data_IF_340755354055
#
_entry.id   IF_340755354055
#
_cell.length_a   1.000
_cell.length_b   1.000
_cell.length_c   1.000
_cell.angle_alpha   90.00
_cell.angle_beta   90.00
_cell.angle_gamma   90.00
#
_symmetry.space_group_name_H-M   'P 1'
#
loop_
_entity.id
_entity.type
_entity.pdbx_description
1 polymer ?
#
# COMPACT_ATOMS: atom_id res chain seq x y z
N UNK A 1 25.52 9.12 -20.64
CA UNK A 1 24.48 10.02 -20.98
C UNK A 1 23.52 9.12 -19.87
N UNK A 2 23.23 9.99 -18.59
CA UNK A 2 22.65 9.79 -16.87
C UNK A 2 21.17 9.43 -18.10
N UNK A 3 20.41 8.13 -17.75
CA UNK A 3 19.25 8.06 -17.70
C UNK A 3 18.88 7.76 -15.85
N UNK A 4 18.72 8.51 -15.33
CA UNK A 4 17.84 8.14 -13.81
C UNK A 4 16.56 7.69 -14.33
N UNK A 5 15.97 6.32 -14.15
CA UNK A 5 15.10 5.80 -14.13
C UNK A 5 14.21 6.06 -12.78
N UNK A 6 13.49 6.92 -12.71
CA UNK A 6 12.46 7.29 -11.70
C UNK A 6 11.27 5.89 -12.11
N UNK A 7 11.18 5.33 -11.09
CA UNK A 7 9.93 4.18 -10.98
C UNK A 7 8.47 5.04 -11.07
N UNK A 8 7.91 6.06 -11.66
CA UNK A 8 6.51 6.59 -12.21
C UNK A 8 5.76 5.27 -12.55
N UNK A 9 5.21 4.81 -11.42
CA UNK A 9 4.31 3.33 -11.54
C UNK A 9 3.01 4.12 -11.01
N UNK A 10 2.44 4.89 -11.80
CA UNK A 10 0.84 5.68 -11.17
C UNK A 10 0.30 5.26 -12.23
N UNK A 11 0.26 3.53 -12.41
CA UNK A 11 -1.03 2.73 -12.88
C UNK A 11 -1.72 2.29 -11.46
N UNK A 12 -2.42 3.22 -10.91
CA UNK A 12 -3.45 3.06 -10.28
C UNK A 12 -4.16 2.52 -11.04
N UNK A 13 -5.15 0.88 -10.27
CA UNK A 13 -7.01 1.04 -10.55
C UNK A 13 -7.48 2.38 -10.42
N UNK A 14 -7.59 3.35 -11.12
CA UNK A 14 -8.08 4.54 -10.88
C UNK A 14 -9.65 3.81 -10.89
N UNK A 15 -10.56 4.00 -9.61
CA UNK A 15 -11.45 3.52 -9.63
C UNK A 15 -12.52 4.82 -10.58
N UNK A 16 -12.94 4.83 -11.72
CA UNK A 16 -14.06 5.44 -12.29
C UNK A 16 -14.92 6.15 -11.03
N UNK A 17 -14.87 7.39 -11.25
CA UNK A 17 -15.77 7.93 -10.33
C UNK A 17 -17.46 7.63 -11.14
N UNK A 18 -18.27 7.49 -10.31
CA UNK A 18 -19.67 6.83 -11.12
C UNK A 18 -19.94 8.22 -11.80
N UNK A 19 -20.18 8.56 -13.09
CA UNK A 19 -20.91 9.45 -13.95
C UNK A 19 -22.43 9.35 -13.28
N UNK A 20 -22.78 10.25 -12.86
CA UNK A 20 -24.11 10.53 -12.28
C UNK A 20 -23.79 11.97 -11.27
N UNK A 21 -23.29 12.79 -10.85
CA UNK A 21 -23.61 13.99 -10.05
C UNK A 21 -23.18 15.24 -11.01
N UNK A 22 -23.23 16.54 -10.71
CA UNK A 22 -22.95 17.51 -11.39
C UNK A 22 -21.66 18.01 -10.80
N UNK A 23 -20.84 18.83 -11.67
CA UNK A 23 -19.43 19.04 -10.87
C UNK A 23 -19.71 20.03 -10.02
N UNK A 24 -19.75 19.62 -8.40
CA UNK A 24 -19.28 21.25 -7.81
C UNK A 24 -18.12 22.24 -7.96
N UNK A 25 -17.91 23.33 -7.95
CA UNK A 25 -16.61 24.00 -8.74
C UNK A 25 -15.67 23.79 -7.49
N UNK A 26 -14.73 23.38 -8.05
CA UNK A 26 -13.18 23.03 -7.45
C UNK A 26 -12.42 24.52 -7.24
N UNK A 27 -12.60 25.36 -6.58
CA UNK A 27 -11.41 26.44 -6.64
C UNK A 27 -9.90 26.23 -6.94
N UNK A 28 -9.24 25.89 -7.64
CA UNK A 28 -7.92 25.68 -8.08
C UNK A 28 -7.38 26.87 -7.38
N UNK A 29 -6.38 27.03 -5.77
CA UNK A 29 -5.59 27.94 -5.78
C UNK A 29 -4.07 27.21 -6.10
N UNK A 30 -2.94 27.56 -6.36
CA UNK A 30 -1.82 27.76 -6.90
C UNK A 30 -0.91 28.80 -7.51
N UNK A 31 -0.70 29.48 -7.11
CA UNK A 31 0.59 30.15 -7.61
C UNK A 31 0.47 31.93 -9.17
N UNK A 32 0.06 33.19 -8.11
CA UNK A 32 0.82 34.13 -9.38
C UNK A 32 0.31 35.42 -8.30
N UNK A 33 1.84 35.98 -7.98
CA UNK A 33 1.79 37.23 -7.79
C UNK A 33 0.97 38.76 -8.28
N UNK A 34 -0.01 38.71 -7.54
CA UNK A 34 -0.52 40.10 -7.83
C UNK A 34 -1.43 40.44 -6.64
N UNK A 35 -1.13 42.19 -6.65
CA UNK A 35 -1.81 43.14 -5.48
C UNK A 35 -3.39 42.96 -6.03
N UNK A 36 -3.69 42.23 -5.02
CA UNK A 36 -5.74 42.40 -5.13
C UNK A 36 -5.84 42.11 -3.48
N UNK A 37 -6.22 43.39 -3.29
CA UNK A 37 -7.36 43.80 -2.18
C UNK A 37 -7.72 42.56 -1.45
N UNK A 38 -8.08 42.45 -0.02
CA UNK A 38 -8.80 41.54 0.82
C UNK A 38 -9.72 41.49 0.35
N UNK A 39 -10.79 39.98 0.04
CA UNK A 39 -11.83 39.80 -0.34
C UNK A 39 -13.26 40.73 0.23
N UNK A 40 -13.72 41.61 -0.33
CA UNK A 40 -14.85 41.94 0.54
C UNK A 40 -15.53 40.95 1.23
N UNK A 41 -16.19 41.23 2.13
CA UNK A 41 -16.93 40.33 2.88
C UNK A 41 -18.13 39.64 2.62
N UNK A 42 -18.13 38.71 2.19
CA UNK A 42 -19.65 38.62 1.25
C UNK A 42 -20.05 37.56 2.28
N UNK A 43 -21.78 38.04 2.45
CA UNK A 43 -22.14 37.92 3.56
C UNK A 43 -22.12 36.61 4.22
N UNK A 44 -21.83 35.60 4.50
CA UNK A 44 -21.93 34.58 5.15
C UNK A 44 -23.73 34.04 4.78
N UNK A 45 -24.48 33.32 3.47
CA UNK A 45 -25.46 33.17 3.28
C UNK A 45 -25.72 32.29 4.63
N UNK A 46 -26.95 33.06 5.38
CA UNK A 46 -27.45 32.12 6.52
C UNK A 46 -28.31 30.70 6.34
N UNK A 47 -27.27 29.72 6.50
CA UNK A 47 -27.88 28.51 6.27
C UNK A 47 -29.29 28.09 6.89
N UNK A 48 -30.07 27.36 6.37
CA UNK A 48 -31.22 26.95 7.71
C UNK A 48 -30.47 25.89 8.31
N UNK A 49 -31.45 25.01 9.24
CA UNK A 49 -31.09 23.68 9.85
C UNK A 49 -31.31 23.02 9.26
N UNK A 50 -32.37 23.08 8.09
CA UNK A 50 -32.47 22.03 7.22
C UNK A 50 -31.62 21.73 5.65
N UNK A 51 -31.26 22.87 5.54
CA UNK A 51 -30.15 23.23 4.61
C UNK A 51 -29.20 22.55 4.73
N UNK A 52 -28.46 22.85 6.24
CA UNK A 52 -27.10 22.60 7.16
C UNK A 52 -27.41 21.17 7.26
N UNK A 53 -28.77 19.95 7.26
CA UNK A 53 -28.09 18.96 7.69
C UNK A 53 -28.27 18.16 6.12
N UNK A 54 -29.62 18.80 5.41
CA UNK A 54 -29.08 17.91 3.92
C UNK A 54 -27.36 17.78 3.78
N UNK A 55 -27.02 19.29 3.84
CA UNK A 55 -25.18 19.11 2.88
C UNK A 55 -24.71 18.73 3.97
N UNK A 56 -24.63 18.42 4.68
CA UNK A 56 -23.90 17.32 5.88
C UNK A 56 -24.37 16.20 5.74
N UNK A 57 -25.61 15.52 5.33
CA UNK A 57 -25.76 14.07 5.07
C UNK A 57 -25.35 13.89 3.72
N UNK A 58 -25.29 14.79 2.42
CA UNK A 58 -24.88 14.03 1.66
C UNK A 58 -23.35 14.27 1.36
N UNK A 59 -22.63 15.19 2.08
CA UNK A 59 -21.18 14.60 2.09
C UNK A 59 -21.07 13.44 3.11
N UNK A 60 -21.03 13.20 3.74
CA UNK A 60 -21.35 12.02 4.78
C UNK A 60 -21.22 11.00 3.73
N UNK A 61 -22.48 10.64 3.03
CA UNK A 61 -22.68 9.77 2.14
C UNK A 61 -21.94 9.52 1.18
N UNK A 62 -21.56 10.66 0.38
CA UNK A 62 -20.26 10.71 -0.72
C UNK A 62 -19.08 10.06 -0.03
N UNK A 63 -18.99 11.07 1.24
CA UNK A 63 -17.44 9.99 1.89
C UNK A 63 -17.40 8.43 1.57
N UNK A 64 -18.66 8.47 2.54
CA UNK A 64 -18.81 6.94 3.06
C UNK A 64 -18.92 5.84 1.91
N UNK A 65 -19.64 6.20 1.10
CA UNK A 65 -19.22 5.16 -0.05
C UNK A 65 -18.02 5.28 -0.60
N UNK A 66 -16.80 5.88 -0.46
CA UNK A 66 -15.38 5.02 -0.50
C UNK A 66 -14.70 4.54 0.44
N UNK A 67 -15.59 4.44 1.28
CA UNK A 67 -15.30 3.04 2.69
C UNK A 67 -13.65 3.77 3.12
N UNK A 68 -13.53 4.87 3.69
CA UNK A 68 -11.99 5.69 3.97
C UNK A 68 -11.55 4.90 5.25
N UNK A 69 -12.82 4.75 6.35
CA UNK A 69 -11.96 3.85 7.46
C UNK A 69 -11.65 2.51 7.23
N UNK A 70 -12.42 1.40 6.92
CA UNK A 70 -11.92 0.28 6.25
C UNK A 70 -11.05 0.23 5.70
N UNK A 71 -10.74 0.71 4.43
CA UNK A 71 -9.70 1.11 3.81
C UNK A 71 -8.36 1.24 4.56
N UNK A 72 -8.44 2.72 5.63
CA UNK A 72 -7.26 3.35 6.01
C UNK A 72 -6.80 2.05 6.98
N UNK A 73 -7.85 1.33 8.18
CA UNK A 73 -7.03 0.03 8.53
C UNK A 73 -6.69 -0.86 7.90
N UNK A 74 -7.04 -1.61 6.73
CA UNK A 74 -6.19 -2.01 6.05
C UNK A 74 -5.17 -1.77 5.55
N UNK A 75 -5.07 -0.86 5.44
CA UNK A 75 -3.36 -0.13 4.70
C UNK A 75 -2.42 0.13 5.75
N UNK A 76 -3.02 0.83 6.74
CA UNK A 76 -2.35 0.45 8.41
C UNK A 76 -1.45 -0.78 8.67
N UNK A 77 -2.88 -1.75 8.87
CA UNK A 77 -2.09 -3.04 9.18
C UNK A 77 -1.33 -3.76 7.76
N UNK A 78 -1.39 -3.18 6.69
CA UNK A 78 -0.39 -3.43 5.77
C UNK A 78 1.06 -3.14 5.95
N UNK A 79 1.13 -1.64 6.35
CA UNK A 79 2.57 -0.78 6.79
C UNK A 79 2.71 -1.94 8.11
N UNK A 80 2.31 -2.45 8.92
CA UNK A 80 2.61 -2.87 10.18
C UNK A 80 3.10 -4.32 9.42
N UNK A 81 2.27 -4.76 8.83
CA UNK A 81 2.64 -6.62 8.28
C UNK A 81 4.26 -6.22 7.92
N UNK A 82 4.47 -5.23 6.52
CA UNK A 82 5.71 -5.06 5.83
C UNK A 82 7.21 -4.68 7.38
N UNK A 83 6.97 -3.70 7.74
CA UNK A 83 7.33 -3.22 9.24
C UNK A 83 7.87 -4.69 10.24
N UNK A 84 7.25 -5.79 10.22
CA UNK A 84 7.12 -6.67 10.86
C UNK A 84 7.85 -8.01 10.23
N UNK A 85 7.82 -7.75 9.43
CA UNK A 85 8.55 -8.81 8.23
C UNK A 85 10.18 -8.19 8.24
N UNK A 86 10.46 -6.67 8.42
CA UNK A 86 11.83 -6.46 8.28
C UNK A 86 12.23 -6.65 9.70
N UNK A 87 11.67 -6.80 10.72
CA UNK A 87 11.99 -6.99 12.08
C UNK A 87 12.47 -8.37 12.42
N UNK A 88 12.08 -9.16 12.18
CA UNK A 88 12.17 -10.59 11.88
C UNK A 88 13.61 -11.73 11.22
N UNK A 89 13.32 -10.46 10.13
CA UNK A 89 15.01 -10.49 9.52
C UNK A 89 16.09 -10.27 10.06
N UNK A 90 15.93 -9.44 11.28
CA UNK A 90 17.35 -9.21 12.11
C UNK A 90 17.29 -9.98 13.23
N UNK A 91 16.35 -10.74 13.73
CA UNK A 91 16.50 -11.37 14.71
C UNK A 91 16.95 -13.15 14.48
N UNK A 92 16.75 -13.01 13.46
CA UNK A 92 17.49 -14.64 12.78
C UNK A 92 18.80 -15.06 12.59
N UNK A 93 19.60 -13.70 12.81
CA UNK A 93 21.07 -13.46 13.23
C UNK A 93 21.59 -13.43 14.57
N UNK A 94 22.33 -14.76 15.24
CA UNK A 94 23.04 -14.85 16.16
C UNK A 94 22.27 -16.07 17.29
N UNK A 95 23.29 -16.84 17.82
CA UNK A 95 22.89 -17.98 18.78
C UNK A 95 22.58 -18.60 19.26
N UNK A 96 21.83 -19.84 18.84
CA UNK A 96 21.41 -20.97 19.87
C UNK A 96 22.21 -20.91 21.01
N UNK A 97 21.83 -21.10 22.41
CA UNK A 97 22.92 -20.73 23.25
C UNK A 97 22.52 -22.93 23.66
N UNK A 98 24.12 -23.04 24.21
CA UNK A 98 23.62 -25.11 24.74
C UNK A 98 22.56 -25.06 25.83
N UNK A 99 22.32 -26.16 26.45
CA UNK A 99 21.36 -26.37 26.98
C UNK A 99 21.66 -25.57 28.64
N UNK A 100 21.31 -25.03 28.78
CA UNK A 100 21.68 -24.91 30.78
C UNK A 100 20.68 -25.79 31.23
N UNK A 101 20.63 -26.54 32.59
CA UNK A 101 19.80 -27.38 33.43
C UNK A 101 19.37 -27.00 34.21
N UNK A 102 18.34 -27.53 34.80
CA UNK A 102 16.73 -26.75 35.41
C UNK A 102 17.09 -26.55 36.95
N UNK A 103 16.12 -25.24 36.79
CA UNK A 103 16.40 -24.29 37.90
C UNK A 103 15.81 -24.90 39.59
N UNK A 104 16.18 -24.58 40.37
CA UNK A 104 15.56 -24.63 41.57
C UNK A 104 14.82 -24.15 42.31
N UNK A 105 14.00 -24.64 43.06
CA UNK A 105 12.55 -23.74 42.94
C UNK A 105 12.52 -22.66 43.89
N UNK A 106 11.72 -21.38 43.71
CA UNK A 106 11.29 -20.35 44.41
C UNK A 106 11.24 -20.78 46.05
N UNK A 107 10.87 -19.67 46.94
CA UNK A 107 10.73 -19.48 48.12
C UNK A 107 9.17 -18.32 48.09
N UNK A 108 8.52 -18.18 48.77
CA UNK A 108 7.77 -16.84 48.74
C UNK A 108 7.68 -15.73 48.60
N UNK A 109 6.58 -14.97 48.54
CA UNK A 109 5.66 -13.58 48.90
C UNK A 109 6.64 -12.69 49.72
N UNK A 110 6.53 -11.03 48.95
CA UNK A 110 6.47 -10.29 49.66
C UNK A 110 5.57 -9.21 49.16
N UNK A 111 4.59 -8.76 48.93
CA UNK A 111 3.76 -7.43 48.76
C UNK A 111 3.93 -6.21 49.06
N UNK A 112 3.85 -5.07 48.03
CA UNK A 112 3.38 -3.39 48.11
C UNK A 112 4.52 -2.69 47.17
N UNK A 113 3.90 -1.81 46.30
CA UNK A 113 2.55 -1.10 46.15
C UNK A 113 3.07 0.48 45.29
N UNK A 114 2.57 0.61 44.22
CA UNK A 114 2.43 2.17 43.62
C UNK A 114 4.32 2.52 43.50
N UNK A 115 3.75 3.20 41.77
CA UNK A 115 3.91 4.62 41.74
C UNK A 115 5.73 4.73 41.23
N UNK A 116 5.96 4.97 40.03
CA UNK A 116 6.50 5.71 38.77
C UNK A 116 6.83 5.26 37.74
N UNK A 117 6.12 6.06 36.78
CA UNK A 117 6.35 6.07 35.50
C UNK A 117 8.00 6.83 35.10
N UNK A 118 8.41 6.43 34.64
CA UNK A 118 9.67 7.49 33.57
C UNK A 118 9.59 7.59 32.29
N UNK A 119 9.50 8.59 32.12
CA UNK A 119 9.83 9.65 30.70
C UNK A 119 10.55 8.91 29.85
N UNK A 120 10.62 8.04 28.89
CA UNK A 120 11.76 7.56 28.14
C UNK A 120 11.15 8.29 26.20
N UNK A 121 11.76 9.39 26.43
CA UNK A 121 11.53 9.91 25.08
C UNK A 121 12.40 9.16 24.09
N UNK A 122 11.76 8.60 23.30
CA UNK A 122 11.95 7.79 22.06
C UNK A 122 12.44 8.71 21.13
N UNK A 123 13.96 9.38 20.99
CA UNK A 123 13.98 10.82 19.84
C UNK A 123 13.89 9.52 18.71
N UNK A 124 12.40 9.61 18.19
CA UNK A 124 12.43 9.81 16.67
C UNK A 124 13.26 9.83 15.36
N UNK A 125 14.25 9.26 15.18
CA UNK A 125 15.20 9.98 13.75
C UNK A 125 14.58 9.97 12.56
N UNK A 126 14.70 11.00 11.85
CA UNK A 126 14.31 11.14 11.04
C UNK A 126 14.34 9.85 9.43
N UNK A 127 13.25 9.87 9.59
CA UNK A 127 12.83 8.36 8.57
C UNK A 127 13.30 8.80 7.27
N UNK A 128 14.09 10.21 7.03
CA UNK A 128 14.04 10.80 5.64
C UNK A 128 15.95 10.45 5.30
N UNK A 129 16.32 10.34 6.41
CA UNK A 129 17.71 9.99 6.48
C UNK A 129 18.17 8.69 6.46
N UNK A 130 17.47 7.92 6.58
CA UNK A 130 17.44 6.18 6.61
C UNK A 130 16.99 6.04 5.35
N UNK A 131 16.22 6.44 4.61
CA UNK A 131 15.98 6.16 3.56
C UNK A 131 17.18 6.21 2.21
N UNK A 132 17.55 7.51 2.17
CA UNK A 132 18.55 8.06 1.11
C UNK A 132 19.96 6.84 1.57
N UNK A 133 20.00 6.44 2.78
CA UNK A 133 21.10 5.71 3.07
C UNK A 133 21.05 4.45 2.48
N UNK A 134 20.12 3.68 3.03
CA UNK A 134 19.49 2.66 2.66
C UNK A 134 19.64 2.13 0.47
N UNK A 135 19.10 3.27 -0.24
CA UNK A 135 19.51 3.41 -1.63
C UNK A 135 20.56 3.79 -1.92
N UNK A 136 21.63 4.43 -1.37
CA UNK A 136 22.78 4.85 -1.46
C UNK A 136 23.54 3.01 -1.07
N UNK A 137 23.72 2.75 -0.60
CA UNK A 137 23.90 1.16 -0.12
C UNK A 137 24.13 0.35 -0.99
N UNK A 138 22.69 -0.03 -1.37
CA UNK A 138 22.16 -0.87 -2.15
C UNK A 138 23.07 -0.75 -3.99
N UNK A 139 23.31 0.53 -4.60
CA UNK A 139 23.64 1.12 -5.79
C UNK A 139 24.89 0.87 -5.61
N UNK A 140 25.40 1.49 -3.76
CA UNK A 140 27.07 1.37 -4.04
C UNK A 140 27.72 -0.32 -3.91
N UNK A 141 26.50 -1.27 -3.27
CA UNK A 141 27.33 -2.42 -3.35
C UNK A 141 26.78 -2.78 -4.90
N UNK A 142 25.52 -2.41 -5.77
CA UNK A 142 26.07 -3.00 -7.58
C UNK A 142 27.42 -2.24 -8.00
N UNK A 143 28.27 -1.51 -7.50
CA UNK A 143 28.79 -0.67 -8.04
C UNK A 143 30.06 -1.63 -8.18
N UNK A 144 30.43 -1.95 -6.67
CA UNK A 144 31.32 -3.08 -6.28
C UNK A 144 31.10 -4.51 -6.82
N UNK A 145 30.03 -4.77 -6.82
CA UNK A 145 29.59 -6.04 -7.70
C UNK A 145 30.21 -5.98 -9.27
N UNK A 146 29.88 -5.03 -9.83
CA UNK A 146 30.44 -4.77 -11.14
C UNK A 146 32.04 -4.80 -11.14
N UNK A 147 32.79 -4.07 -10.50
CA UNK A 147 34.01 -3.55 -10.43
C UNK A 147 35.03 -5.10 -9.87
N UNK A 148 34.27 -6.09 -9.21
CA UNK A 148 34.51 -7.27 -8.94
C UNK A 148 34.52 -8.06 -10.21
N UNK A 149 33.44 -8.63 -10.66
CA UNK A 149 32.92 -9.19 -11.90
C UNK A 149 33.96 -8.67 -13.38
N UNK A 150 34.05 -7.11 -13.40
CA UNK A 150 35.33 -6.40 -14.56
C UNK A 150 36.42 -7.38 -13.94
N UNK A 151 36.74 -7.16 -12.93
CA UNK A 151 38.35 -7.44 -12.23
C UNK A 151 38.39 -9.00 -12.48
N UNK A 152 37.54 -9.94 -12.25
CA UNK A 152 37.80 -11.37 -12.29
C UNK A 152 37.92 -11.85 -14.05
N UNK A 153 37.27 -10.50 -15.00
CA UNK A 153 37.57 -11.05 -16.23
C UNK A 153 36.23 -12.03 -16.74
N UNK A 154 35.15 -12.25 -16.24
CA UNK A 154 34.37 -13.33 -15.94
C UNK A 154 33.49 -13.47 -17.61
N UNK A 155 33.19 -12.03 -18.09
CA UNK A 155 32.52 -11.99 -19.35
C UNK A 155 33.24 -12.57 -20.73
N UNK A 156 34.83 -12.43 -20.63
CA UNK A 156 35.03 -12.57 -21.35
C UNK A 156 35.87 -14.21 -21.53
N UNK A 157 36.13 -14.98 -20.49
CA UNK A 157 36.38 -15.96 -20.11
C UNK A 157 35.36 -17.23 -19.47
N UNK A 158 35.25 -18.06 -20.25
CA UNK A 158 33.70 -18.97 -19.81
C UNK A 158 34.64 -19.92 -18.03
N UNK A 159 35.63 -20.49 -18.57
CA UNK A 159 36.29 -20.94 -17.75
C UNK A 159 36.84 -20.41 -16.41
N UNK A 160 37.04 -19.46 -16.62
CA UNK A 160 37.08 -18.20 -15.06
C UNK A 160 35.69 -18.33 -14.29
N UNK A 161 34.74 -17.97 -15.18
CA UNK A 161 33.32 -17.85 -14.93
C UNK A 161 32.79 -19.76 -14.31
N UNK A 162 33.46 -20.21 -14.54
CA UNK A 162 33.15 -21.63 -14.16
C UNK A 162 33.70 -22.17 -12.91
N UNK A 163 35.17 -21.68 -12.88
CA UNK A 163 36.00 -21.75 -11.37
C UNK A 163 35.64 -20.59 -10.31
N UNK A 164 35.20 -19.37 -10.73
CA UNK A 164 34.53 -18.48 -9.42
C UNK A 164 33.18 -18.14 -9.39
N UNK A 165 32.38 -19.70 -9.55
CA UNK A 165 31.14 -19.59 -9.34
C UNK A 165 30.35 -19.41 -8.16
N UNK A 166 30.53 -20.33 -7.47
CA UNK A 166 30.53 -19.80 -5.87
C UNK A 166 30.97 -18.68 -5.19
N UNK A 167 32.39 -17.75 -5.74
CA UNK A 167 32.25 -16.96 -5.05
C UNK A 167 31.51 -15.79 -5.85
N UNK A 168 31.07 -16.00 -6.71
CA UNK A 168 30.10 -15.04 -7.27
C UNK A 168 28.71 -15.11 -7.04
N UNK A 169 28.29 -16.51 -6.34
CA UNK A 169 26.81 -16.50 -6.50
C UNK A 169 26.92 -15.75 -4.65
N UNK A 170 27.97 -15.86 -3.92
CA UNK A 170 28.06 -15.54 -2.43
C UNK A 170 27.84 -13.89 -2.83
N UNK A 171 28.26 -13.49 -3.68
CA UNK A 171 28.36 -11.96 -3.77
C UNK A 171 27.11 -11.45 -4.15
N UNK A 172 26.33 -12.32 -5.21
CA UNK A 172 25.22 -11.51 -5.37
C UNK A 172 23.90 -12.16 -4.65
N UNK A 173 24.29 -13.40 -3.27
CA UNK A 173 23.48 -13.17 -2.41
C UNK A 173 23.21 -12.18 -1.43
N UNK A 174 24.48 -11.50 -0.81
CA UNK A 174 25.42 -10.48 -0.32
C UNK A 174 24.25 -9.19 -1.00
N UNK A 175 24.50 -9.09 -2.14
CA UNK A 175 23.53 -7.84 -2.53
C UNK A 175 22.53 -7.86 -2.65
N UNK A 176 21.85 -9.16 -3.38
CA UNK A 176 20.47 -9.41 -3.34
C UNK A 176 19.73 -8.74 -1.69
N UNK A 177 20.21 -9.47 -0.49
CA UNK A 177 20.16 -9.08 0.79
C UNK A 177 19.73 -7.65 0.99
N UNK A 178 20.77 -7.05 0.59
CA UNK A 178 20.47 -5.43 0.39
C UNK A 178 19.59 -4.52 -0.20
N UNK A 179 19.62 -5.47 -1.77
CA UNK A 179 18.29 -5.03 -2.35
C UNK A 179 16.78 -5.30 -2.05
N UNK A 180 16.67 -6.03 -1.54
CA UNK A 180 15.54 -6.66 -0.40
C UNK A 180 15.05 -5.83 0.63
N UNK A 181 16.06 -5.09 1.38
CA UNK A 181 15.78 -4.53 2.24
C UNK A 181 15.61 -2.72 1.56
N UNK A 182 16.11 -2.33 0.80
CA UNK A 182 15.88 -1.46 0.16
C UNK A 182 14.51 -1.72 -0.78
N UNK A 183 13.83 -3.06 -1.41
CA UNK A 183 12.83 -2.65 -1.92
C UNK A 183 11.66 -2.88 -0.57
N UNK A 184 11.79 -3.26 0.43
CA UNK A 184 10.77 -2.98 1.67
C UNK A 184 10.71 -2.09 1.62
N UNK A 185 11.26 -1.01 2.16
CA UNK A 185 11.39 0.21 2.54
C UNK A 185 10.57 1.49 1.12
N UNK A 186 10.61 1.03 0.34
CA UNK A 186 10.03 1.80 -0.77
C UNK A 186 8.59 1.33 -0.47
N UNK A 187 8.32 -0.57 -0.65
CA UNK A 187 6.97 -0.57 -0.11
C UNK A 187 6.04 -0.35 0.94
N UNK A 188 7.11 0.24 1.56
CA UNK A 188 6.60 0.79 3.81
C UNK A 188 6.43 2.59 2.90
N UNK A 189 7.16 3.09 2.65
CA UNK A 189 6.96 4.16 1.69
C UNK A 189 6.11 4.33 0.88
N UNK A 190 5.24 3.80 -0.10
CA UNK A 190 4.47 3.83 -0.99
C UNK A 190 2.86 3.49 0.00
N UNK A 191 3.10 2.39 0.47
CA UNK A 191 1.86 1.96 1.74
C UNK A 191 1.82 3.04 2.55
N UNK A 192 2.51 4.03 3.26
CA UNK A 192 2.38 5.03 3.99
C UNK A 192 1.51 6.20 3.44
N UNK A 193 2.33 6.41 2.30
CA UNK A 193 1.39 7.52 1.10
C UNK A 193 0.30 7.59 1.06
N UNK A 194 -0.21 6.12 0.73
CA UNK A 194 -1.41 5.85 0.41
C UNK A 194 -2.62 5.67 1.99
N UNK A 195 -2.09 5.12 3.20
CA UNK A 195 -2.61 5.40 4.76
C UNK A 195 -2.96 6.70 4.97
N UNK A 196 -1.81 7.95 4.48
CA UNK A 196 -2.27 9.24 4.65
C UNK A 196 -3.03 9.69 3.89
N UNK A 197 -3.29 9.26 2.47
CA UNK A 197 -4.49 10.26 1.88
C UNK A 197 -5.61 9.36 2.76
N UNK A 198 -5.77 8.31 2.65
CA UNK A 198 -6.68 7.84 3.38
C UNK A 198 -7.32 7.93 4.90
N UNK A 199 -6.08 8.61 5.64
CA UNK A 199 -6.76 9.13 6.97
C UNK A 199 -7.67 10.66 6.80
N UNK A 200 -6.45 11.45 5.85
CA UNK A 200 -7.29 12.61 5.05
C UNK A 200 -8.92 12.42 5.57
N UNK A 201 -9.17 11.64 4.26
CA UNK A 201 -10.29 11.78 4.44
C UNK A 201 -11.30 10.80 5.18
N UNK A 202 -10.83 10.01 6.12
CA UNK A 202 -11.54 9.34 7.26
C UNK A 202 -11.70 10.70 8.40
N UNK A 203 -10.49 11.62 8.41
CA UNK A 203 -10.51 12.75 9.72
C UNK A 203 -11.95 13.73 8.68
N UNK A 204 -11.66 13.77 8.13
CA UNK A 204 -12.56 14.73 7.20
C UNK A 204 -14.41 14.08 7.51
N UNK A 205 -14.50 12.68 6.92
CA UNK A 205 -15.61 11.92 7.96
C UNK A 205 -16.07 12.23 9.24
N UNK A 206 -15.04 11.96 10.53
CA UNK A 206 -15.31 11.94 11.31
C UNK A 206 -15.74 13.68 11.88
N UNK A 207 -14.87 14.66 11.38
CA UNK A 207 -15.33 16.20 11.35
C UNK A 207 -17.10 16.53 10.67
N UNK A 208 -17.48 15.72 10.12
CA UNK A 208 -18.89 16.25 9.25
C UNK A 208 -19.82 15.14 10.28
N UNK A 209 -19.29 14.07 10.93
CA UNK A 209 -20.22 13.48 11.74
C UNK A 209 -20.69 14.07 13.00
N UNK A 210 -19.56 14.45 13.56
CA UNK A 210 -19.72 15.22 14.72
C UNK A 210 -20.01 16.25 14.28
N UNK A 211 -19.84 17.34 13.54
CA UNK A 211 -21.25 18.42 13.32
C UNK A 211 -22.57 18.05 13.00
N UNK A 212 -23.14 16.59 12.58
CA UNK A 212 -23.71 16.19 12.54
C UNK A 212 -24.90 15.55 13.64
N UNK A 213 -24.17 15.08 14.33
CA UNK A 213 -24.59 15.04 16.01
C UNK A 213 -24.85 16.47 16.70
N UNK A 214 -24.00 17.38 16.49
CA UNK A 214 -24.29 18.34 17.17
C UNK A 214 -25.64 18.79 16.48
N UNK A 215 -25.63 19.59 15.12
CA UNK A 215 -27.16 19.29 15.09
C UNK A 215 -28.19 18.86 15.34
N UNK A 216 -28.24 17.31 15.26
CA UNK A 216 -29.49 16.68 15.36
C UNK A 216 -29.27 17.15 17.09
N UNK A 217 -28.37 16.78 17.88
CA UNK A 217 -28.73 17.30 19.66
C UNK A 217 -29.28 18.67 19.67
N UNK A 218 -29.07 19.06 18.82
CA UNK A 218 -29.85 20.84 18.98
C UNK A 218 -30.78 20.56 18.78
N UNK A 219 -31.51 19.45 17.77
CA UNK A 219 -32.61 19.51 17.16
C UNK A 219 -33.54 18.30 18.24
N UNK A 220 -33.17 17.32 18.61
CA UNK A 220 -33.97 16.00 19.02
C UNK A 220 -33.74 16.39 20.60
N UNK A 221 -32.44 16.89 21.45
CA UNK A 221 -32.28 17.14 22.77
C UNK A 221 -31.88 15.74 23.03
N UNK A 222 -30.55 14.52 21.98
CA UNK A 222 -30.52 13.66 22.12
C UNK A 222 -31.47 12.40 22.18
N UNK A 223 -32.47 12.37 21.57
CA UNK A 223 -33.44 11.08 22.04
C UNK A 223 -33.91 10.88 20.33
N UNK A 224 -34.48 9.91 19.45
CA UNK A 224 -34.71 9.92 18.15
C UNK A 224 -36.00 10.83 17.93
N UNK A 225 -36.24 11.55 16.79
CA UNK A 225 -37.66 12.06 16.27
C UNK A 225 -38.91 11.23 16.56
N UNK A 226 -38.53 10.08 15.69
CA UNK A 226 -39.90 8.74 15.46
C UNK A 226 -39.41 7.64 15.60
N UNK A 227 -39.95 6.26 15.67
CA UNK A 227 -39.61 4.98 15.81
C UNK A 227 -38.90 4.50 14.81
N UNK A 228 -40.08 5.48 13.26
CA UNK A 228 -39.06 5.06 12.17
C UNK A 228 -37.72 5.52 11.87
N UNK A 229 -37.16 6.73 12.52
CA UNK A 229 -36.20 7.18 12.48
C UNK A 229 -35.53 6.40 13.01
N UNK A 230 -35.47 5.77 14.14
CA UNK A 230 -34.82 4.89 15.19
C UNK A 230 -34.54 3.22 14.23
N UNK A 231 -35.06 2.94 13.45
CA UNK A 231 -35.01 1.51 12.83
C UNK A 231 -34.51 1.62 11.54
N UNK A 232 -34.81 2.80 10.76
CA UNK A 232 -33.80 3.34 9.49
C UNK A 232 -32.64 3.33 9.74
N UNK A 233 -32.15 3.84 11.17
CA UNK A 233 -30.96 4.70 11.72
C UNK A 233 -30.30 3.06 11.82
N UNK A 234 -31.16 1.96 12.81
CA UNK A 234 -30.57 0.82 13.00
C UNK A 234 -30.29 -0.29 11.84
N UNK A 235 -30.90 0.07 10.87
CA UNK A 235 -31.07 -0.78 9.32
C UNK A 235 -29.74 -0.47 8.54
N UNK A 236 -29.42 0.68 8.94
CA UNK A 236 -28.18 1.42 7.66
C UNK A 236 -27.08 1.18 8.47
N UNK A 237 -26.80 0.86 10.11
CA UNK A 237 -26.00 0.46 11.01
C UNK A 237 -25.35 -0.70 9.97
N UNK A 238 -26.44 -1.58 10.17
CA UNK A 238 -26.26 -3.22 9.47
C UNK A 238 -25.86 -3.63 8.19
N UNK A 239 -25.81 -2.14 7.28
CA UNK A 239 -25.48 -2.13 6.00
C UNK A 239 -24.67 -1.50 5.69
N UNK A 240 -24.19 -0.45 6.55
CA UNK A 240 -22.79 -0.21 6.64
C UNK A 240 -21.77 -0.88 6.89
N UNK A 241 -21.94 -1.96 8.23
CA UNK A 241 -21.02 -2.98 8.59
C UNK A 241 -20.97 -3.85 7.42
N UNK A 242 -21.77 -4.57 6.55
CA UNK A 242 -21.63 -5.40 5.43
C UNK A 242 -20.44 -4.13 4.25
N UNK A 243 -21.03 -2.94 4.15
CA UNK A 243 -19.99 -2.56 3.10
C UNK A 243 -18.94 -1.82 3.36
N UNK A 244 -18.64 -1.48 5.12
CA UNK A 244 -17.44 -1.63 5.58
C UNK A 244 -16.19 -2.61 5.61
N UNK A 245 -16.65 -3.88 5.39
CA UNK A 245 -16.06 -4.84 5.50
C UNK A 245 -15.80 -5.29 4.32
N UNK A 246 -16.54 -5.34 3.56
CA UNK A 246 -16.34 -5.36 2.04
C UNK A 246 -15.04 -4.35 1.46
N UNK A 247 -15.07 -2.58 1.48
CA UNK A 247 -14.61 -1.91 1.61
C UNK A 247 -12.79 -2.11 2.20
N UNK A 248 -13.06 -2.79 3.68
CA UNK A 248 -11.23 -3.36 4.11
C UNK A 248 -10.57 -4.19 2.39
N UNK A 249 -11.45 -5.26 2.62
CA UNK A 249 -11.30 -6.63 1.55
C UNK A 249 -10.69 -5.74 -0.09
N UNK A 250 -11.31 -4.51 -0.44
CA UNK A 250 -11.34 -4.18 -1.45
C UNK A 250 -9.99 -3.17 -1.43
N UNK A 251 -9.76 -2.73 -0.40
CA UNK A 251 -7.88 -2.48 -0.08
C UNK A 251 -7.30 -3.52 -0.57
N UNK A 252 -7.18 -5.00 0.48
CA UNK A 252 -6.13 -5.85 0.70
C UNK A 252 -5.82 -6.49 -0.94
N UNK A 253 -7.53 -6.61 -1.75
CA UNK A 253 -7.02 -7.04 -3.27
C UNK A 253 -6.54 -5.74 -4.22
N UNK A 254 -6.99 -4.53 -3.64
CA UNK A 254 -5.79 -3.14 -4.43
C UNK A 254 -4.80 -3.23 -4.33
N UNK A 255 -3.93 -4.11 -3.05
CA UNK A 255 -2.77 -3.94 -2.80
C UNK A 255 -2.11 -4.62 -3.41
N UNK A 256 -2.48 -6.25 -3.13
CA UNK A 256 -2.20 -7.34 -4.14
C UNK A 256 -1.73 -6.89 -5.66
N UNK A 257 -2.79 -6.71 -6.40
CA UNK A 257 -3.39 -6.23 -7.63
C UNK A 257 -2.33 -5.11 -7.91
N UNK A 258 -1.96 -3.91 -7.27
CA UNK A 258 -1.03 -3.03 -7.46
C UNK A 258 0.51 -4.12 -7.16
N UNK A 259 0.43 -4.73 -6.27
CA UNK A 259 2.24 -5.66 -6.44
C UNK A 259 2.38 -6.61 -7.32
N UNK A 260 1.03 -6.93 -7.57
CA UNK A 260 1.20 -8.00 -8.79
C UNK A 260 1.86 -7.39 -10.13
N UNK A 261 0.73 -6.66 -10.58
CA UNK A 261 0.93 -5.54 -11.75
C UNK A 261 2.86 -4.97 -11.70
N UNK A 262 3.31 -4.64 -10.03
CA UNK A 262 4.41 -4.40 -10.64
C UNK A 262 5.67 -5.43 -10.64
N UNK A 263 5.13 -6.49 -10.37
CA UNK A 263 5.95 -8.15 -10.72
C UNK A 263 6.01 -8.14 -12.01
N UNK A 264 4.82 -8.20 -12.56
CA UNK A 264 4.47 -8.78 -14.26
C UNK A 264 5.12 -7.40 -14.72
N UNK A 265 5.45 -6.26 -14.52
CA UNK A 265 6.37 -5.11 -15.34
C UNK A 265 7.58 -5.20 -15.50
N UNK A 266 8.20 -5.64 -13.89
CA UNK A 266 9.64 -5.89 -13.91
C UNK A 266 10.08 -7.43 -15.02
N UNK A 267 9.12 -8.38 -14.20
CA UNK A 267 9.56 -9.71 -15.04
C UNK A 267 9.82 -9.21 -16.27
N UNK A 268 8.30 -8.61 -17.25
CA UNK A 268 8.79 -8.31 -18.58
C UNK A 268 9.88 -7.78 -19.12
N UNK A 269 10.57 -6.28 -18.10
CA UNK A 269 11.69 -5.64 -18.63
C UNK A 269 13.08 -6.39 -17.93
N UNK A 270 13.16 -7.51 -17.63
CA UNK A 270 14.03 -8.68 -17.79
C UNK A 270 14.24 -9.62 -17.94
N UNK A 271 13.21 -9.62 -19.39
CA UNK A 271 13.85 -10.65 -20.60
C UNK A 271 13.90 -9.07 -21.38
N UNK A 272 13.50 -8.14 -21.84
CA UNK A 272 14.24 -7.32 -22.30
C UNK A 272 15.95 -7.14 -22.28
N UNK A 273 16.35 -7.05 -20.75
CA UNK A 273 17.63 -6.93 -20.72
C UNK A 273 18.22 -7.98 -20.50
N UNK A 274 17.92 -9.33 -20.25
CA UNK A 274 18.72 -10.37 -21.05
C UNK A 274 18.78 -10.69 -21.98
N UNK A 275 17.83 -10.09 -22.83
CA UNK A 275 18.07 -10.39 -24.30
C UNK A 275 19.08 -9.74 -24.94
N UNK A 276 19.02 -8.42 -23.87
CA UNK A 276 20.38 -7.36 -24.83
C UNK A 276 21.85 -7.77 -24.02
N UNK A 277 22.11 -8.32 -23.30
CA UNK A 277 23.19 -8.49 -23.06
C UNK A 277 24.25 -9.27 -24.52
N UNK A 278 23.97 -10.05 -25.43
CA UNK A 278 24.09 -10.49 -26.65
C UNK A 278 24.32 -9.66 -27.52
N UNK A 279 23.57 -8.45 -28.13
CA UNK A 279 24.26 -7.57 -28.73
C UNK A 279 25.38 -6.38 -27.72
N UNK A 280 25.40 -6.63 -26.70
CA UNK A 280 26.12 -5.40 -26.03
C UNK A 280 27.90 -5.61 -26.80
N UNK A 281 27.92 -4.45 -26.93
CA UNK A 281 29.77 -4.61 -27.28
C UNK A 281 30.79 -4.34 -26.52
N UNK A 282 30.72 -3.84 -24.85
CA UNK A 282 31.70 -4.05 -23.95
C UNK A 282 31.14 -4.60 -23.18
N UNK A 283 32.23 -5.99 -22.29
CA UNK A 283 32.37 -6.23 -20.90
C UNK A 283 31.51 -5.10 -19.76
N UNK A 284 31.72 -3.93 -19.52
CA UNK A 284 31.16 -3.12 -18.54
C UNK A 284 29.72 -3.23 -19.08
N UNK A 285 29.51 -3.22 -20.12
CA UNK A 285 27.98 -3.02 -20.62
C UNK A 285 26.78 -3.93 -20.33
N UNK A 286 27.57 -5.32 -20.79
CA UNK A 286 27.22 -6.43 -20.64
C UNK A 286 26.43 -6.88 -18.86
N UNK A 287 28.35 -6.89 -18.30
CA UNK A 287 27.82 -6.72 -16.95
C UNK A 287 26.37 -5.56 -16.12
N UNK A 288 26.69 -4.47 -16.76
CA UNK A 288 25.56 -3.73 -16.61
C UNK A 288 23.98 -4.15 -16.46
N UNK A 289 24.22 -4.54 -18.01
CA UNK A 289 22.67 -5.14 -18.19
C UNK A 289 22.16 -6.39 -17.31
N UNK A 290 23.34 -6.92 -17.31
CA UNK A 290 22.93 -8.62 -16.23
C UNK A 290 22.89 -8.11 -14.84
N UNK A 291 23.18 -6.82 -14.08
CA UNK A 291 22.92 -6.29 -13.21
C UNK A 291 21.26 -5.64 -12.84
N UNK A 292 21.17 -4.85 -13.80
CA UNK A 292 20.02 -4.39 -14.29
C UNK A 292 18.91 -5.42 -14.00
N UNK A 293 18.90 -6.44 -15.01
CA UNK A 293 17.89 -7.40 -15.16
C UNK A 293 18.01 -8.27 -13.71
N UNK A 294 19.39 -8.38 -12.83
CA UNK A 294 19.04 -9.33 -11.76
C UNK A 294 18.37 -8.57 -10.43
N UNK A 295 18.43 -7.15 -10.45
CA UNK A 295 17.84 -5.91 -9.29
C UNK A 295 16.39 -6.19 -9.88
N UNK A 296 16.37 -5.98 -11.25
CA UNK A 296 14.95 -5.84 -11.42
C UNK A 296 14.22 -6.79 -11.52
N UNK A 297 14.89 -7.98 -12.04
CA UNK A 297 13.87 -9.12 -11.36
C UNK A 297 13.72 -9.64 -9.78
N UNK A 298 14.53 -9.02 -8.89
CA UNK A 298 14.95 -9.13 -7.89
C UNK A 298 13.60 -8.73 -6.87
N UNK A 299 13.33 -7.33 -7.54
CA UNK A 299 12.70 -6.22 -7.07
C UNK A 299 10.87 -7.08 -7.06
N UNK A 300 11.05 -7.66 -8.70
CA UNK A 300 9.86 -8.10 -8.99
C UNK A 300 9.42 -9.07 -8.09
N UNK A 301 10.14 -10.41 -7.77
CA UNK A 301 9.94 -11.40 -6.81
C UNK A 301 9.22 -10.88 -5.43
N UNK A 302 10.32 -9.68 -4.68
CA UNK A 302 9.66 -9.12 -3.48
C UNK A 302 8.36 -8.50 -3.99
N UNK A 303 7.63 -8.36 -4.95
CA UNK A 303 6.68 -7.22 -4.92
C UNK A 303 5.48 -8.78 -5.05
N UNK A 304 6.30 -9.58 -5.80
CA UNK A 304 5.15 -10.94 -5.75
C UNK A 304 4.81 -11.85 -4.62
N UNK A 305 6.13 -11.83 -3.97
CA UNK A 305 6.01 -11.76 -2.62
C UNK A 305 4.85 -11.42 -1.29
N UNK A 306 4.93 -9.83 -1.63
CA UNK A 306 4.23 -9.08 -0.79
C UNK A 306 2.63 -8.88 -1.69
N UNK A 307 2.10 -9.52 -2.70
CA UNK A 307 0.92 -9.51 -3.25
C UNK A 307 0.36 -10.70 -2.69
N UNK A 308 1.13 -12.19 -2.31
CA UNK A 308 0.74 -12.85 -2.16
C UNK A 308 0.28 -12.81 -0.23
N UNK A 309 1.30 -11.94 0.38
CA UNK A 309 1.21 -11.68 1.73
C UNK A 309 -0.38 -10.70 2.18
N UNK A 310 -0.14 -9.84 0.90
CA UNK A 310 -1.57 -9.12 1.67
C UNK A 310 -2.71 -10.24 1.18
N UNK A 311 -2.80 -11.03 0.64
CA UNK A 311 -3.99 -11.77 0.52
C UNK A 311 -3.74 -13.16 1.06
N UNK A 312 -3.67 -13.41 2.17
CA UNK A 312 -2.63 -14.72 2.91
C UNK A 312 -4.07 -15.76 2.79
N UNK A 313 -5.09 -15.81 2.70
CA UNK A 313 -6.50 -16.41 2.42
C UNK A 313 -6.64 -16.75 1.28
N UNK A 314 -6.13 -16.64 0.14
CA UNK A 314 -5.92 -16.61 -1.79
C UNK A 314 -4.86 -17.22 -1.93
N UNK A 315 -5.21 -18.20 -2.85
CA UNK A 315 -4.15 -19.05 -3.74
C UNK A 315 -3.96 -18.08 -4.83
N UNK A 316 -2.80 -17.34 -5.27
CA UNK A 316 -3.03 -16.95 -6.34
C UNK A 316 -2.35 -18.45 -7.48
N UNK A 317 -3.07 -18.56 -8.59
CA UNK A 317 -2.59 -19.46 -9.41
C UNK A 317 -1.75 -19.02 -10.20
N UNK A 318 -1.21 -19.81 -11.18
CA UNK A 318 -0.29 -20.13 -12.10
C UNK A 318 1.36 -20.00 -11.44
N UNK A 319 1.53 -20.07 -10.48
CA UNK A 319 2.83 -19.40 -9.65
C UNK A 319 2.85 -20.35 -8.61
N UNK A 320 3.79 -21.20 -8.50
CA UNK A 320 4.46 -21.91 -7.63
C UNK A 320 5.38 -21.69 -6.71
N UNK A 321 5.84 -22.10 -5.97
CA UNK A 321 6.81 -21.91 -4.54
C UNK A 321 8.07 -22.32 -5.52
N UNK A 322 8.07 -23.49 -6.33
CA UNK A 322 9.15 -24.17 -7.30
C UNK A 322 9.54 -23.29 -8.30
N UNK A 323 8.62 -22.14 -8.84
CA UNK A 323 8.75 -21.66 -9.65
C UNK A 323 9.54 -20.09 -9.17
N UNK A 324 9.36 -20.07 -8.05
CA UNK A 324 9.94 -18.49 -7.30
C UNK A 324 11.45 -18.81 -7.19
N UNK A 325 11.44 -20.43 -6.50
CA UNK A 325 12.65 -20.78 -6.08
C UNK A 325 13.57 -21.09 -7.58
N UNK A 326 13.29 -21.53 -8.33
CA UNK A 326 13.87 -21.72 -9.90
C UNK A 326 14.44 -19.79 -10.15
N UNK A 327 13.84 -19.63 -10.16
CA UNK A 327 14.17 -17.59 -11.07
C UNK A 327 14.64 -17.24 -9.01
N UNK A 328 15.17 -17.78 -8.52
CA UNK A 328 15.65 -16.96 -7.11
C UNK A 328 17.28 -17.47 -7.63
N UNK A 329 17.69 -19.02 -7.68
CA UNK A 329 18.12 -19.63 -7.74
C UNK A 329 19.14 -19.18 -9.32
N UNK A 330 18.17 -18.70 -10.46
CA UNK A 330 18.66 -18.34 -11.72
C UNK A 330 19.61 -16.62 -11.35
N UNK A 331 18.98 -15.83 -10.12
CA UNK A 331 19.48 -15.02 -9.67
C UNK A 331 20.76 -15.09 -9.16
N UNK A 332 20.82 -15.69 -8.36
CA UNK A 332 22.71 -16.07 -7.83
C UNK A 332 23.12 -16.33 -8.96
N UNK A 333 23.41 -16.89 -9.96
CA UNK A 333 24.23 -17.67 -10.47
C UNK A 333 24.24 -16.70 -12.03
N UNK A 334 23.22 -16.01 -12.08
CA UNK A 334 23.01 -15.14 -13.42
C UNK A 334 24.33 -14.66 -14.12
N UNK A 335 25.48 -14.13 -13.28
CA UNK A 335 26.38 -13.42 -13.72
C UNK A 335 27.57 -14.11 -14.34
N UNK A 336 27.42 -15.49 -13.77
CA UNK A 336 28.57 -16.61 -14.83
C UNK A 336 27.49 -17.23 -15.81
N UNK A 337 25.98 -17.39 -15.23
CA UNK A 337 25.01 -18.10 -16.49
C UNK A 337 25.16 -16.64 -17.84
N UNK A 338 25.55 -15.63 -17.62
CA UNK A 338 25.40 -14.86 -19.04
C UNK A 338 26.89 -15.28 -19.95
N UNK A 339 27.58 -15.83 -19.46
CA UNK A 339 29.12 -16.21 -20.16
C UNK A 339 28.92 -17.81 -20.87
N UNK A 340 27.88 -18.36 -20.22
CA UNK A 340 27.62 -20.18 -20.48
C UNK A 340 26.36 -19.72 -21.84
N UNK A 341 26.98 -20.17 -22.98
CA UNK A 341 25.35 -20.53 -24.33
C UNK A 341 24.36 -21.58 -23.70
N UNK A 342 24.47 -22.59 -22.54
CA UNK A 342 23.06 -23.53 -22.48
C UNK A 342 22.73 -23.14 -21.41
N UNK A 343 23.48 -22.31 -20.03
CA UNK A 343 22.83 -21.71 -18.93
C UNK A 343 22.25 -20.03 -19.54
N UNK A 344 22.52 -19.26 -20.38
CA UNK A 344 21.96 -18.24 -20.96
C UNK A 344 20.61 -18.59 -21.44
N UNK A 345 20.71 -19.77 -22.15
CA UNK A 345 19.19 -20.06 -22.81
C UNK A 345 18.59 -20.76 -21.73
N UNK A 346 18.60 -21.59 -20.64
CA UNK A 346 18.07 -21.75 -19.65
C UNK A 346 17.40 -20.62 -18.63
N UNK A 347 18.65 -19.79 -18.32
CA UNK A 347 18.12 -18.55 -17.08
C UNK A 347 16.99 -17.73 -18.11
N UNK A 348 17.01 -17.79 -19.70
CA UNK A 348 16.26 -16.68 -20.08
C UNK A 348 14.97 -17.68 -20.60
N UNK A 349 14.28 -18.86 -20.30
CA UNK A 349 13.40 -19.76 -20.90
C UNK A 349 12.26 -19.71 -19.29
N UNK A 350 13.30 -19.92 -18.16
CA UNK A 350 12.92 -19.53 -16.61
C UNK A 350 12.63 -18.23 -16.98
N UNK A 351 12.87 -16.89 -16.81
CA UNK A 351 12.26 -15.76 -16.84
C UNK A 351 11.39 -15.83 -18.22
N UNK A 352 10.88 -16.27 -19.22
CA UNK A 352 10.25 -16.22 -20.19
C UNK A 352 8.68 -16.89 -19.70
N UNK A 353 9.30 -18.10 -18.92
CA UNK A 353 7.57 -18.93 -18.32
C UNK A 353 7.50 -18.24 -17.12
N UNK A 354 8.26 -17.68 -16.34
CA UNK A 354 7.92 -17.42 -15.12
C UNK A 354 7.14 -15.70 -15.22
N UNK A 355 7.86 -15.05 -16.03
CA UNK A 355 6.80 -13.88 -16.62
C UNK A 355 5.63 -13.84 -17.14
N UNK A 356 5.43 -14.37 -18.30
CA UNK A 356 4.14 -15.19 -18.89
C UNK A 356 3.57 -15.71 -17.61
N UNK A 357 3.61 -16.33 -16.83
CA UNK A 357 2.87 -17.34 -15.72
C UNK A 357 2.37 -15.54 -14.64
N UNK A 358 3.14 -15.18 -14.40
CA UNK A 358 2.61 -13.99 -13.00
C UNK A 358 1.73 -12.49 -14.24
N UNK A 359 1.78 -12.84 -15.56
CA UNK A 359 1.12 -12.17 -15.87
C UNK A 359 -0.59 -12.47 -16.16
N UNK A 360 -0.90 -13.76 -16.24
CA UNK A 360 -1.74 -14.85 -16.64
C UNK A 360 -2.49 -14.46 -14.80
N UNK A 361 -1.42 -14.35 -13.90
CA UNK A 361 -2.23 -14.74 -12.63
C UNK A 361 -2.98 -12.73 -12.20
N UNK A 362 -1.65 -11.60 -12.84
CA UNK A 362 -2.68 -10.37 -12.68
C UNK A 362 -4.08 -10.22 -13.74
N UNK A 363 -4.55 -11.10 -14.86
CA UNK A 363 -5.14 -11.20 -15.12
C UNK A 363 -6.22 -11.99 -14.44
N UNK A 364 -6.32 -13.14 -14.00
CA UNK A 364 -6.91 -13.66 -13.66
C UNK A 364 -7.89 -12.98 -12.12
N UNK A 365 -6.76 -12.19 -10.98
CA UNK A 365 -6.93 -11.60 -10.15
C UNK A 365 -8.15 -10.33 -10.13
N UNK A 366 -7.60 -9.86 -11.70
CA UNK A 366 -8.37 -8.75 -12.00
C UNK A 366 -10.01 -9.09 -12.65
N UNK A 367 -9.88 -10.68 -12.79
CA UNK A 367 -11.32 -10.97 -13.03
C UNK A 367 -11.77 -11.42 -11.59
N UNK A 368 -11.26 -11.49 -10.98
CA UNK A 368 -12.04 -12.42 -10.08
C UNK A 368 -12.27 -10.95 -9.10
N UNK A 369 -11.68 -9.56 -8.86
CA UNK A 369 -11.95 -8.58 -8.18
C UNK A 369 -13.44 -8.30 -9.59
N UNK A 370 -13.43 -7.78 -10.58
CA UNK A 370 -14.88 -7.06 -11.06
C UNK A 370 -16.03 -7.97 -11.36
N UNK A 371 -15.57 -9.28 -11.85
CA UNK A 371 -16.76 -10.38 -11.26
C UNK A 371 -17.42 -10.70 -9.98
N UNK A 372 -16.74 -10.40 -8.95
CA UNK A 372 -17.36 -10.52 -7.86
C UNK A 372 -17.23 -9.29 -6.53
N UNK A 373 -15.82 -9.38 -6.40
CA UNK A 373 -16.07 -8.27 -5.29
C UNK A 373 -16.31 -6.75 -5.24
N UNK A 374 -15.94 -6.15 -6.60
CA UNK A 374 -16.64 -5.13 -6.88
C UNK A 374 -18.27 -5.26 -7.05
N UNK A 375 -18.63 -6.22 -7.87
CA UNK A 375 -20.30 -5.87 -7.48
C UNK A 375 -21.12 -6.16 -6.31
N UNK A 376 -20.35 -6.72 -5.45
CA UNK A 376 -20.65 -7.26 -3.32
C UNK A 376 -20.44 -5.53 -3.17
N UNK A 377 -19.66 -5.02 -3.62
CA UNK A 377 -19.51 -3.81 -2.38
C UNK A 377 -20.07 -2.53 -3.32
N UNK A 378 -20.52 -2.81 -4.64
CA UNK A 378 -21.22 -2.03 -5.11
C UNK A 378 -22.68 -1.66 -5.05
N UNK A 379 -23.14 -3.80 -4.67
CA UNK A 379 -24.61 -3.53 -4.21
C UNK A 379 -24.78 -3.14 -2.81
N UNK A 380 -23.73 -3.82 -2.15
CA UNK A 380 -24.01 -3.15 -0.42
C UNK A 380 -23.60 -1.70 -0.13
N UNK A 381 -23.02 -0.76 -0.97
CA UNK A 381 -23.21 0.18 -1.21
C UNK A 381 -24.64 1.23 -1.38
N UNK A 382 -25.30 0.72 -2.37
CA UNK A 382 -26.31 0.88 -3.16
C UNK A 382 -27.81 0.77 -2.06
N UNK A 383 -27.77 -0.44 -0.95
CA UNK A 383 -28.55 -0.67 -0.25
C UNK A 383 -28.42 0.61 1.18
N UNK A 384 -27.00 0.54 1.50
CA UNK A 384 -26.44 1.42 2.63
C UNK A 384 -27.09 3.08 2.24
N UNK A 385 -26.83 3.27 0.75
CA UNK A 385 -27.04 4.75 0.33
C UNK A 385 -29.05 5.09 0.25
N UNK A 386 -29.09 4.22 -0.44
CA UNK A 386 -31.11 3.88 -0.12
C UNK A 386 -31.24 3.90 1.48
N UNK A 387 -31.05 3.14 2.40
CA UNK A 387 -31.45 3.62 3.60
C UNK A 387 -30.77 4.87 4.26
N UNK A 388 -29.48 5.22 4.22
CA UNK A 388 -29.10 7.01 4.04
C UNK A 388 -29.74 8.11 3.60
N UNK A 389 -30.94 7.53 2.37
CA UNK A 389 -31.59 9.26 1.98
C UNK A 389 -32.83 8.74 2.78
N UNK A 390 -33.54 7.56 2.78
CA UNK A 390 -34.67 7.19 3.44
C UNK A 390 -34.71 8.01 5.16
N UNK A 391 -33.64 7.58 5.58
CA UNK A 391 -33.15 8.34 6.79
C UNK A 391 -33.43 9.80 7.14
N UNK A 392 -32.55 9.93 5.88
CA UNK A 392 -32.32 12.13 5.74
C UNK A 392 -33.80 12.15 5.55
N UNK A 393 -34.80 11.49 4.27
CA UNK A 393 -35.66 12.32 4.38
C UNK A 393 -37.01 12.43 5.69
N UNK A 394 -36.60 11.35 6.84
CA UNK A 394 -37.26 11.40 7.59
C UNK A 394 -36.68 12.05 8.67
N UNK A 395 -35.60 12.19 8.72
CA UNK A 395 -34.59 13.59 9.69
C UNK A 395 -35.48 15.29 9.11
N UNK A 396 -35.17 14.76 7.71
CA UNK A 396 -36.01 16.53 7.07
C UNK A 396 -37.24 16.74 7.48
N UNK A 397 -37.77 16.18 7.25
CA UNK A 397 -39.49 16.37 7.34
C UNK A 397 -39.45 16.37 8.90
N UNK A 398 -38.69 15.82 10.27
CA UNK A 398 -38.47 16.43 11.69
C UNK A 398 -38.18 17.74 11.86
N UNK A 399 -37.03 17.63 11.34
CA UNK A 399 -36.04 18.78 11.34
C UNK A 399 -37.23 20.10 10.98
N UNK A 400 -37.44 20.11 9.79
CA UNK A 400 -38.52 21.30 9.10
C UNK A 400 -39.73 22.00 10.34
N UNK A 401 -40.44 20.91 11.13
CA UNK A 401 -41.28 20.43 12.11
C UNK A 401 -40.86 21.09 12.84
N UNK A 402 -39.74 21.13 13.48
CA UNK A 402 -39.44 21.16 15.09
C UNK A 402 -38.36 23.02 14.89
N UNK A 403 -38.11 23.23 13.65
CA UNK A 403 -37.22 24.20 13.66
C UNK A 403 -37.71 25.36 12.52
N UNK A 404 -38.66 25.98 12.77
CA UNK A 404 -39.03 26.46 11.46
C UNK A 404 -38.44 27.50 11.24
N UNK A 405 -37.90 28.15 9.99
CA UNK A 405 -37.52 29.46 9.49
C UNK A 405 -35.88 29.50 10.78
N UNK A 406 -35.44 28.94 11.30
CA UNK A 406 -33.87 28.69 12.55
C UNK A 406 -32.90 28.68 11.44
N UNK A 407 -31.80 30.06 11.52
CA UNK A 407 -30.63 30.00 10.82
C UNK A 407 -30.16 28.91 11.83
N UNK A 408 -29.11 27.89 11.20
CA UNK A 408 -28.00 27.15 11.47
C UNK A 408 -26.59 27.73 11.88
N UNK A 409 -26.58 28.03 13.24
CA UNK A 409 -25.13 28.62 13.18
C UNK A 409 -23.80 27.47 13.49
N UNK A 410 -22.91 27.35 12.59
CA UNK A 410 -22.06 26.02 12.57
C UNK A 410 -21.23 26.68 13.65
N UNK A 411 -21.18 25.35 14.69
CA UNK A 411 -20.45 25.31 15.95
C UNK A 411 -18.59 25.36 15.13
N UNK A 412 -17.49 25.86 16.18
CA UNK A 412 -16.32 26.15 15.52
C UNK A 412 -16.10 24.32 16.66
N UNK A 413 -15.49 23.66 15.26
CA UNK A 413 -15.25 22.17 15.61
C UNK A 413 -13.73 22.14 15.65
N UNK A 414 -13.21 22.01 16.42
CA UNK A 414 -11.38 22.10 16.62
C UNK A 414 -10.82 20.73 15.81
#
# INVERSE_FOLDING_TARGET
MHTGMGCSSSVMLEESVPAGHPPTPVMDTDGGYGLHQPPAFLPKQSESFVEAYRRLDEEICALESTTPGPRLMTAEAWVELINSAKRGGVEQGVTVPPPQPPPPPLPNEVMLANGTVPNGGVLRRPIMAEKDHLAESARAELVKVREIILKLDIVSNQFKAAQQEEFVARLSRTAMDQEADHFREEMIVHARKRALTLRKDFERLKRLYAEQDQLLSTVYSGAYGTVNEQTLDTELEAARDVRDRLGGAVEQWRIAGGLLRAAAKGLHQVVDYWELLRPSKSATETIELALDARSTCHGALMALEAAQAALPSVEIPYITVRQQSAVRHALIYLLTDMVNPARYQHTRDVFGVFSANVAKAVHWLHECYSETLKQDLDSADQVATLLAKNLREERLRHIGSRMPNRVYVRPAIG
#
